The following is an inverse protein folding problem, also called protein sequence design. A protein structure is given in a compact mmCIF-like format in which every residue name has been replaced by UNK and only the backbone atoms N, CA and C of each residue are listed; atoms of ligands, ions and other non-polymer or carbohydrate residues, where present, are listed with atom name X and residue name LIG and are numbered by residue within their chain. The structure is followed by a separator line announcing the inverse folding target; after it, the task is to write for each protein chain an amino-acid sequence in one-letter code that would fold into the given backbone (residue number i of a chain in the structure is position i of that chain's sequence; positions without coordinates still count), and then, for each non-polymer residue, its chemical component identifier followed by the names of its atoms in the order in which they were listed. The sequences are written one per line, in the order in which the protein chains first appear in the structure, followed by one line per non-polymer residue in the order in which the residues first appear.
data_IF_118653514898
#
_entry.id   IF_118653514898
#
_cell.length_a   1.000
_cell.length_b   1.000
_cell.length_c   1.000
_cell.angle_alpha   90.00
_cell.angle_beta   90.00
_cell.angle_gamma   90.00
#
_symmetry.space_group_name_H-M   'P 1'
#
loop_
_entity.id
_entity.type
_entity.pdbx_description
1 polymer ?
#
# COMPACT_ATOMS: atom_id res chain seq x y z
N UNK A 1 29.83 -23.36 34.16
CA UNK A 1 28.84 -23.34 33.14
C UNK A 1 28.43 -21.83 32.72
N UNK A 2 29.20 -21.36 32.32
CA UNK A 2 29.25 -20.00 31.82
C UNK A 2 29.96 -19.63 30.44
N UNK A 3 29.76 -20.46 29.38
CA UNK A 3 30.28 -20.12 27.92
C UNK A 3 29.22 -20.58 27.04
N UNK A 4 28.01 -21.51 27.52
CA UNK A 4 26.51 -20.91 26.70
C UNK A 4 25.95 -19.91 26.57
N UNK A 5 26.01 -18.87 27.45
CA UNK A 5 25.30 -17.99 27.91
C UNK A 5 25.49 -17.14 26.74
N UNK A 6 26.71 -16.85 26.86
CA UNK A 6 27.34 -15.61 25.28
C UNK A 6 27.29 -15.95 23.95
N UNK A 7 27.08 -16.94 23.90
CA UNK A 7 26.36 -17.74 22.17
C UNK A 7 24.42 -17.72 22.21
N UNK A 8 24.27 -17.83 22.79
CA UNK A 8 22.83 -17.86 23.06
C UNK A 8 22.17 -16.05 22.75
N UNK A 9 23.26 -15.47 23.17
CA UNK A 9 22.74 -13.93 23.79
C UNK A 9 23.07 -13.03 22.01
N UNK A 10 23.97 -13.53 20.92
CA UNK A 10 24.58 -13.59 19.99
C UNK A 10 23.33 -13.86 18.66
N UNK A 11 23.02 -14.74 18.84
CA UNK A 11 21.81 -15.54 17.83
C UNK A 11 20.13 -14.86 17.74
N UNK A 12 20.22 -13.60 18.54
CA UNK A 12 18.64 -12.67 18.19
C UNK A 12 19.30 -11.51 17.84
N UNK A 13 19.89 -11.07 17.08
CA UNK A 13 20.01 -10.05 16.29
C UNK A 13 19.93 -9.83 14.86
N UNK A 14 19.20 -11.25 13.94
CA UNK A 14 19.42 -10.57 12.78
C UNK A 14 18.17 -12.03 12.35
N UNK A 15 17.11 -10.63 12.71
CA UNK A 15 16.12 -10.82 12.26
C UNK A 15 15.97 -9.72 10.95
N UNK A 16 16.55 -10.86 9.93
CA UNK A 16 16.55 -9.97 8.20
C UNK A 16 15.30 -9.93 8.20
N UNK A 17 14.38 -9.19 8.37
CA UNK A 17 12.84 -9.03 7.64
C UNK A 17 13.16 -9.16 6.42
N UNK A 18 12.81 -10.28 5.57
CA UNK A 18 12.90 -10.62 4.13
C UNK A 18 11.78 -10.02 4.07
N UNK A 19 11.83 -8.28 3.45
CA UNK A 19 10.47 -7.86 2.72
C UNK A 19 10.49 -7.96 1.63
N UNK A 20 9.71 -8.84 1.35
CA UNK A 20 9.25 -8.89 -0.02
C UNK A 20 7.86 -7.77 -0.48
N UNK A 21 8.43 -7.50 -1.87
CA UNK A 21 7.22 -6.49 -2.44
C UNK A 21 5.98 -7.40 -2.96
N UNK A 22 4.69 -6.40 -1.98
CA UNK A 22 3.37 -7.20 -2.18
C UNK A 22 2.63 -7.50 -3.25
N UNK A 23 2.04 -8.44 -3.14
CA UNK A 23 1.79 -9.10 -4.25
C UNK A 23 0.28 -8.63 -4.95
N UNK A 24 -0.04 -8.59 -6.24
CA UNK A 24 -1.50 -7.80 -6.34
C UNK A 24 -2.19 -8.37 -6.10
N UNK A 25 -3.04 -9.69 -5.83
CA UNK A 25 -3.80 -10.03 -4.76
C UNK A 25 -3.92 -9.64 -3.50
N UNK A 26 -3.06 -9.25 -2.97
CA UNK A 26 -3.32 -9.12 -1.34
C UNK A 26 -3.31 -7.10 -1.70
N UNK A 27 -2.78 -6.91 -2.81
CA UNK A 27 -3.03 -5.30 -2.64
C UNK A 27 -4.74 -4.98 -3.04
N UNK A 28 -4.90 -5.59 -3.82
CA UNK A 28 -6.34 -5.57 -4.15
C UNK A 28 -7.30 -5.77 -3.27
N UNK A 29 -7.28 -6.91 -2.64
CA UNK A 29 -7.90 -7.02 -1.65
C UNK A 29 -7.95 -5.65 0.20
N UNK A 30 -6.27 -5.46 0.06
CA UNK A 30 -6.54 -4.21 0.70
C UNK A 30 -7.60 -3.11 0.57
N UNK A 31 -7.43 -2.49 -1.11
CA UNK A 31 -8.11 -1.57 -1.62
C UNK A 31 -9.40 -1.78 -1.69
N UNK A 32 -9.47 -2.72 -1.71
CA UNK A 32 -11.16 -3.29 -2.21
C UNK A 32 -12.04 -1.99 -1.38
N UNK A 33 -12.34 -2.08 -0.12
CA UNK A 33 -13.63 -1.50 0.85
C UNK A 33 -13.11 0.35 0.19
N UNK A 34 -12.31 0.26 -0.63
CA UNK A 34 -12.06 2.01 -1.23
C UNK A 34 -12.93 2.02 -2.54
N UNK A 35 -13.34 0.69 -2.67
CA UNK A 35 -14.39 1.47 -4.25
C UNK A 35 -15.31 2.00 -4.51
N UNK A 36 -16.32 2.44 -3.27
CA UNK A 36 -17.24 3.73 -3.36
C UNK A 36 -16.87 4.76 -2.97
N UNK A 37 -15.10 4.95 -2.60
CA UNK A 37 -14.57 6.41 -2.12
C UNK A 37 -14.44 6.91 -3.72
N UNK A 38 -13.23 5.93 -4.43
CA UNK A 38 -12.87 6.55 -5.49
C UNK A 38 -13.80 6.31 -6.80
N UNK A 39 -14.85 5.99 -6.63
CA UNK A 39 -16.05 5.94 -7.19
C UNK A 39 -17.09 7.36 -7.54
N UNK A 40 -16.74 7.48 -5.71
CA UNK A 40 -17.16 8.88 -5.28
C UNK A 40 -17.28 10.50 -5.53
N UNK A 41 -18.34 11.22 -5.56
CA UNK A 41 -17.68 12.65 -5.69
C UNK A 41 -16.77 13.59 -4.85
N UNK A 42 -16.29 14.64 -4.44
CA UNK A 42 -15.28 15.29 -3.65
C UNK A 42 -15.81 15.28 -2.05
N UNK A 43 -16.80 14.92 -1.77
CA UNK A 43 -17.46 15.23 -0.12
C UNK A 43 -17.92 13.56 0.18
N UNK A 44 -17.07 12.25 -0.95
CA UNK A 44 -16.96 11.40 -0.39
C UNK A 44 -15.85 11.16 0.85
N UNK A 45 -16.18 9.95 1.67
CA UNK A 45 -15.28 9.54 2.94
C UNK A 45 -14.36 8.48 3.15
N UNK A 46 -13.74 8.20 2.90
CA UNK A 46 -13.07 6.47 2.80
C UNK A 46 -13.83 6.03 4.10
N UNK A 47 -14.17 4.58 4.03
CA UNK A 47 -14.49 4.14 5.38
C UNK A 47 -13.02 3.67 5.86
N UNK A 48 -13.68 3.27 7.75
CA UNK A 48 -12.58 3.22 8.20
C UNK A 48 -11.45 1.83 7.58
N UNK A 49 -12.38 0.75 7.38
CA UNK A 49 -12.10 -0.32 6.14
C UNK A 49 -11.25 0.01 5.02
N UNK A 50 -11.60 1.33 4.38
CA UNK A 50 -10.46 1.46 3.24
C UNK A 50 -9.40 2.23 3.83
N UNK A 51 -9.38 2.80 4.80
CA UNK A 51 -8.28 3.59 5.05
C UNK A 51 -6.81 2.48 6.01
N UNK A 52 -7.85 1.57 6.87
CA UNK A 52 -7.21 0.39 7.80
C UNK A 52 -6.41 -0.57 6.15
N UNK A 53 -6.89 -0.74 5.38
CA UNK A 53 -6.19 -1.24 4.47
C UNK A 53 -4.77 -0.64 3.40
N UNK A 54 -5.44 1.37 2.84
CA UNK A 54 -4.46 2.32 2.82
C UNK A 54 -3.02 2.15 3.35
N UNK A 55 -3.77 2.22 5.45
CA UNK A 55 -2.64 1.74 6.04
C UNK A 55 -1.61 0.94 5.93
N UNK A 56 -2.22 -0.19 5.68
CA UNK A 56 -1.34 -1.74 5.61
C UNK A 56 -0.71 -1.51 4.16
N UNK A 57 -0.89 -1.08 3.29
CA UNK A 57 -0.39 -0.65 1.78
C UNK A 57 1.14 0.12 2.12
N UNK A 58 0.93 1.56 2.84
CA UNK A 58 1.68 2.26 3.60
C UNK A 58 3.14 1.80 3.89
N UNK A 59 3.48 0.57 4.50
CA UNK A 59 4.24 0.25 4.99
C UNK A 59 5.37 0.02 3.92
N UNK A 60 5.16 -0.54 2.42
CA UNK A 60 5.63 -0.40 1.49
C UNK A 60 6.37 0.49 0.69
N UNK A 61 5.76 1.85 1.28
CA UNK A 61 6.34 3.15 0.63
C UNK A 61 7.28 3.44 1.13
N UNK A 62 8.57 2.52 2.03
CA UNK A 62 9.65 2.80 2.08
C UNK A 62 10.87 2.42 0.90
N UNK A 63 10.23 1.56 -0.19
CA UNK A 63 11.09 1.17 -1.07
C UNK A 63 10.70 1.30 -2.37
N UNK A 64 11.56 2.08 -3.64
CA UNK A 64 11.53 2.40 -4.59
C UNK A 64 10.56 1.28 -5.65
N UNK A 65 11.33 -0.26 -5.13
CA UNK A 65 10.68 -1.31 -6.21
C UNK A 65 9.52 -1.84 -5.68
N UNK A 66 8.71 -1.66 -4.05
CA UNK A 66 7.70 -1.82 -3.60
C UNK A 66 6.24 -0.56 -4.14
N UNK A 67 7.33 0.06 -3.65
CA UNK A 67 6.25 1.40 -4.41
C UNK A 67 5.68 1.04 -6.26
N UNK A 68 6.76 0.95 -6.84
CA UNK A 68 6.29 0.05 -8.48
C UNK A 68 5.49 -0.66 -8.20
N UNK A 69 5.73 -1.72 -7.97
CA UNK A 69 4.98 -2.69 -7.56
C UNK A 69 3.31 -2.46 -6.93
N UNK A 70 3.36 -2.12 -5.90
CA UNK A 70 1.75 -1.20 -5.44
C UNK A 70 1.58 -0.65 -6.28
N UNK A 71 1.99 0.49 -7.14
CA UNK A 71 1.42 1.36 -8.38
C UNK A 71 0.72 0.21 -9.36
N UNK A 72 1.75 -0.44 -10.05
CA UNK A 72 1.16 -1.76 -10.83
C UNK A 72 0.35 -2.25 -10.74
N UNK A 73 0.09 -2.62 -9.39
CA UNK A 73 -0.67 -3.89 -8.55
C UNK A 73 -2.36 -2.50 -8.89
N UNK A 74 -2.09 -1.37 -8.24
CA UNK A 74 -3.14 -0.60 -7.95
C UNK A 74 -3.46 -0.33 -9.42
N UNK A 75 -2.69 0.27 -10.39
CA UNK A 75 -3.64 0.04 -11.91
C UNK A 75 -4.37 -1.14 -12.25
N UNK A 76 -3.69 -2.29 -12.40
CA UNK A 76 -4.30 -3.37 -12.80
C UNK A 76 -6.23 -3.64 -11.44
N UNK A 77 -5.90 -3.44 -10.54
CA UNK A 77 -6.90 -3.39 -9.71
C UNK A 77 -8.12 -2.55 -9.96
N UNK A 78 -7.53 -0.97 -10.22
CA UNK A 78 -8.62 -0.16 -11.14
C UNK A 78 -8.94 -0.36 -12.66
N UNK A 79 -8.50 -1.33 -13.36
CA UNK A 79 -9.32 -1.72 -14.75
C UNK A 79 -9.93 -2.38 -14.68
N UNK A 80 -10.38 -2.85 -13.56
CA UNK A 80 -11.41 -4.08 -13.01
C UNK A 80 -12.72 -3.44 -12.67
N UNK A 81 -12.90 -2.16 -11.94
CA UNK A 81 -13.69 -1.24 -11.62
C UNK A 81 -14.32 -0.65 -12.47
N UNK A 82 -14.25 -0.19 -13.75
CA UNK A 82 -14.81 0.29 -14.61
C UNK A 82 -14.47 1.91 -14.44
N UNK A 83 -15.49 2.99 -14.26
CA UNK A 83 -15.12 4.60 -14.29
C UNK A 83 -14.55 4.96 -12.65
N UNK A 84 -13.90 5.67 -12.67
CA UNK A 84 -13.58 6.14 -11.15
C UNK A 84 -12.38 7.06 -11.52
N UNK A 85 -12.53 8.48 -10.16
CA UNK A 85 -11.88 9.63 -10.30
C UNK A 85 -10.40 9.13 -10.11
N UNK A 86 -9.67 9.37 -10.66
CA UNK A 86 -8.10 9.28 -10.31
C UNK A 86 -7.91 10.37 -9.72
N UNK A 87 -8.35 11.55 -9.20
CA UNK A 87 -7.82 12.07 -8.41
C UNK A 87 -8.43 11.97 -6.51
N UNK A 88 -9.32 11.45 -6.91
CA UNK A 88 -9.88 10.41 -5.46
C UNK A 88 -8.63 9.36 -4.95
N UNK A 89 -8.42 8.81 -5.86
CA UNK A 89 -7.10 7.96 -5.76
C UNK A 89 -5.82 8.65 -4.89
N UNK A 90 -5.44 9.43 -5.46
CA UNK A 90 -4.17 10.52 -4.48
C UNK A 90 -4.56 11.10 -3.44
N UNK A 91 -5.94 11.58 -3.44
CA UNK A 91 -6.77 12.07 -2.08
C UNK A 91 -6.31 11.01 -0.76
N UNK A 92 -6.91 9.85 -0.92
CA UNK A 92 -6.97 8.45 -0.21
C UNK A 92 -5.74 8.70 1.10
N UNK A 93 -4.83 8.64 0.69
CA UNK A 93 -3.27 8.48 2.10
C UNK A 93 -4.20 10.33 3.03
N UNK A 94 -4.27 10.94 2.12
CA UNK A 94 -4.61 12.45 3.07
C UNK A 94 -5.64 12.42 4.29
N UNK A 95 -6.80 12.17 3.17
CA UNK A 95 -7.98 11.78 3.54
C UNK A 95 -8.31 10.73 4.97
N UNK A 96 -7.13 9.59 4.86
CA UNK A 96 -6.81 8.69 5.84
C UNK A 96 -5.86 8.91 6.90
N UNK A 97 -5.39 10.07 6.49
CA UNK A 97 -4.52 10.95 7.90
C UNK A 97 -3.14 10.25 7.50
N UNK A 98 -2.68 9.48 6.61
CA UNK A 98 -1.58 8.35 6.41
C UNK A 98 -0.80 10.04 5.39
N UNK A 99 0.55 9.73 6.28
CA UNK A 99 1.81 10.69 5.21
C UNK A 99 2.24 10.26 4.09
N UNK A 100 1.37 9.65 3.08
CA UNK A 100 1.97 9.06 1.59
C UNK A 100 1.15 9.66 0.58
N UNK A 101 2.84 9.65 -0.54
CA UNK A 101 2.10 10.79 -1.53
C UNK A 101 2.25 9.45 -2.65
N UNK A 102 1.00 9.68 -3.16
CA UNK A 102 0.51 8.76 -4.68
C UNK A 102 -0.39 9.55 -5.37
N UNK A 103 0.42 9.30 -6.74
CA UNK A 103 0.45 9.87 -7.88
C UNK A 103 -1.20 9.57 -8.31
N UNK A 104 -1.97 10.31 -8.79
CA UNK A 104 -2.96 9.51 -9.60
C UNK A 104 -2.55 8.64 -10.54
N UNK A 105 -3.49 7.63 -10.20
CA UNK A 105 -3.35 6.10 -10.83
C UNK A 105 -4.66 6.33 -11.88
N UNK A 106 -4.43 5.97 -13.19
CA UNK A 106 -4.57 5.84 -14.32
C UNK A 106 -4.35 5.21 -15.18
N UNK A 107 -5.33 4.77 -16.31
CA UNK A 107 -4.36 3.58 -17.36
C UNK A 107 -2.80 4.12 -17.86
N UNK A 108 -2.56 5.60 -18.14
CA UNK A 108 -1.59 6.31 -18.31
C UNK A 108 -0.39 6.27 -17.10
N UNK A 109 -0.63 6.26 -15.92
CA UNK A 109 -0.07 6.49 -15.12
C UNK A 109 1.68 5.46 -15.13
N UNK A 110 2.36 6.13 -15.19
CA UNK A 110 3.87 6.04 -15.11
C UNK A 110 4.17 5.17 -13.74
N UNK A 111 4.45 4.16 -13.00
CA UNK A 111 4.83 3.57 -12.10
C UNK A 111 5.74 3.35 -11.95
N UNK A 112 7.08 3.76 -12.73
CA UNK A 112 8.27 3.67 -12.67
C UNK A 112 8.98 4.74 -11.82
N UNK A 113 8.49 6.32 -11.88
CA UNK A 113 8.62 7.14 -11.54
C UNK A 113 8.08 7.75 -10.03
#
# INVERSE_FOLDING_TARGET
MSRLIGFFAVLLLLSITAHSAPSCPTVSLEVAPCVPFVKGGADAKPSEACCKGVKNLSVHANNKADKEAVCLCLKQALSTIGTYNPSQVSALPKKCGISLVLPPIDKNTNCSK
#
